data_IF_549415291438
#
_entry.id   IF_549415291438
#
_cell.length_a   1.000
_cell.length_b   1.000
_cell.length_c   1.000
_cell.angle_alpha   90.00
_cell.angle_beta   90.00
_cell.angle_gamma   90.00
#
_symmetry.space_group_name_H-M   'P 1'
#
loop_
_entity.id
_entity.type
_entity.pdbx_description
1 polymer ?
#
# COMPACT_ATOMS: atom_id res chain seq x y z
N UNK A 1 15.84 20.88 55.26
CA UNK A 1 14.81 20.74 54.00
C UNK A 1 15.30 19.76 53.16
N UNK A 2 14.25 18.80 53.43
CA UNK A 2 14.00 17.57 52.69
C UNK A 2 13.63 18.05 51.21
N UNK A 3 14.22 17.63 50.11
CA UNK A 3 13.56 17.33 48.85
C UNK A 3 14.94 16.72 47.99
N UNK A 4 14.99 15.69 47.43
CA UNK A 4 13.97 15.15 46.39
C UNK A 4 14.87 13.01 45.72
N UNK A 5 13.70 12.31 46.10
CA UNK A 5 13.16 11.53 45.13
C UNK A 5 14.32 11.40 43.83
N UNK A 6 14.75 10.25 43.44
CA UNK A 6 14.11 8.74 43.27
C UNK A 6 15.80 8.02 42.72
N UNK A 7 15.71 6.43 42.64
CA UNK A 7 15.83 5.58 41.80
C UNK A 7 15.38 5.13 40.87
N UNK A 8 15.95 5.15 39.57
CA UNK A 8 16.21 3.94 39.10
C UNK A 8 16.61 4.06 37.42
N UNK A 9 18.14 2.69 37.55
CA UNK A 9 18.18 1.74 36.45
C UNK A 9 17.94 2.31 34.76
N UNK A 10 19.48 1.76 34.29
CA UNK A 10 19.65 1.72 33.40
C UNK A 10 19.10 0.66 32.67
N UNK A 11 18.89 1.27 31.53
CA UNK A 11 18.90 0.75 30.40
C UNK A 11 19.17 1.36 28.54
N UNK A 12 19.61 1.40 28.41
CA UNK A 12 20.25 1.59 26.56
C UNK A 12 21.47 1.39 26.07
N UNK A 13 22.74 0.93 26.22
CA UNK A 13 23.68 0.40 25.17
C UNK A 13 22.72 -0.13 23.98
N UNK A 14 23.48 0.33 22.99
CA UNK A 14 22.91 0.32 21.77
C UNK A 14 22.20 0.65 21.01
N UNK A 15 22.60 1.29 19.95
CA UNK A 15 22.92 1.19 19.15
C UNK A 15 23.15 3.27 18.28
N UNK A 16 24.43 2.98 18.25
CA UNK A 16 24.35 3.67 17.00
C UNK A 16 24.98 3.07 15.80
N UNK A 17 24.23 2.47 15.28
CA UNK A 17 24.33 1.50 13.85
C UNK A 17 24.18 2.36 12.78
N UNK A 18 24.75 2.67 11.92
CA UNK A 18 24.45 3.02 11.14
C UNK A 18 24.19 1.98 10.00
N UNK A 19 22.72 1.81 9.22
CA UNK A 19 22.24 0.70 8.31
C UNK A 19 21.52 2.01 7.36
N UNK A 20 22.15 2.37 6.45
CA UNK A 20 21.90 2.42 4.90
C UNK A 20 20.41 1.66 4.59
N UNK A 21 19.86 2.02 4.85
CA UNK A 21 18.25 1.26 4.45
C UNK A 21 17.89 1.59 3.43
N UNK A 22 18.38 0.37 2.83
CA UNK A 22 17.37 -0.07 1.14
C UNK A 22 16.02 0.68 1.57
N UNK A 23 15.50 0.83 0.56
CA UNK A 23 14.35 1.40 0.70
C UNK A 23 13.26 0.34 0.72
N UNK A 24 12.85 0.07 2.06
CA UNK A 24 11.68 -1.16 2.57
C UNK A 24 10.72 -1.30 1.27
N UNK A 25 11.47 -2.18 0.29
CA UNK A 25 10.42 -2.91 -0.87
C UNK A 25 9.11 -3.00 -0.09
N UNK A 26 8.29 -2.15 -0.88
CA UNK A 26 7.08 -1.69 -0.21
C UNK A 26 6.49 -3.13 0.00
N UNK A 27 5.58 -3.26 0.91
CA UNK A 27 5.44 -4.58 1.52
C UNK A 27 3.96 -5.22 0.86
N UNK A 28 4.45 -5.51 -0.70
CA UNK A 28 3.44 -6.07 -1.39
C UNK A 28 2.25 -6.97 -0.21
N UNK A 29 1.37 -6.82 -1.03
CA UNK A 29 0.20 -7.65 -0.82
C UNK A 29 0.48 -9.46 -0.85
N UNK A 30 -0.03 -10.23 0.06
CA UNK A 30 0.45 -11.45 -0.07
C UNK A 30 -0.26 -12.33 -0.97
N UNK A 31 -1.29 -11.66 -1.34
CA UNK A 31 -2.60 -12.43 -1.99
C UNK A 31 -3.44 -11.57 -2.29
N UNK A 32 -4.04 -11.60 -3.49
CA UNK A 32 -5.39 -10.78 -4.41
C UNK A 32 -6.49 -12.05 -4.74
N UNK A 33 -7.78 -11.40 -5.07
CA UNK A 33 -8.69 -12.04 -4.90
C UNK A 33 -9.09 -12.47 -6.44
N UNK A 34 -8.61 -11.67 -7.54
CA UNK A 34 -8.90 -11.99 -9.16
C UNK A 34 -7.67 -11.83 -9.41
N UNK A 35 -8.02 -12.55 -11.15
CA UNK A 35 -6.94 -12.56 -11.74
C UNK A 35 -6.97 -10.94 -12.38
N UNK A 36 -5.45 -10.41 -12.96
CA UNK A 36 -5.85 -9.07 -13.61
C UNK A 36 -4.41 -8.26 -12.99
N UNK A 37 -4.45 -6.86 -13.79
CA UNK A 37 -3.86 -6.10 -13.37
C UNK A 37 -4.05 -5.23 -11.91
N UNK A 38 -3.66 -4.64 -11.04
CA UNK A 38 -4.29 -4.02 -10.15
C UNK A 38 -3.30 -2.79 -9.56
N UNK A 39 -3.90 -1.79 -9.57
CA UNK A 39 -3.04 -0.59 -9.07
C UNK A 39 -3.23 -0.54 -7.65
N UNK A 40 -2.21 -0.12 -7.24
CA UNK A 40 -1.76 -0.44 -5.93
C UNK A 40 -1.03 1.16 -5.20
N UNK A 41 -0.95 1.56 -4.07
CA UNK A 41 -0.82 2.73 -3.69
C UNK A 41 -0.23 2.42 -2.51
N UNK A 42 1.15 2.35 -2.98
CA UNK A 42 1.98 1.92 -1.62
C UNK A 42 2.43 2.77 -0.17
N UNK A 43 1.80 4.02 -0.50
CA UNK A 43 2.20 4.88 0.78
C UNK A 43 0.94 4.45 1.91
N UNK A 44 -0.62 4.16 1.12
CA UNK A 44 -1.25 4.26 2.07
C UNK A 44 -1.77 2.47 2.15
N UNK A 45 -1.41 1.51 1.08
CA UNK A 45 -1.74 0.40 1.51
C UNK A 45 -3.13 0.23 1.30
N UNK A 46 -3.70 0.58 0.05
CA UNK A 46 -4.78 0.94 -0.56
C UNK A 46 -4.58 0.70 -2.04
N UNK A 47 -5.68 0.03 -2.93
CA UNK A 47 -6.06 0.19 -4.18
C UNK A 47 -6.89 0.94 -5.06
N UNK A 48 -6.61 0.90 -6.17
CA UNK A 48 -7.70 1.53 -7.18
C UNK A 48 -9.18 1.12 -7.19
N UNK A 49 -10.05 1.42 -6.75
CA UNK A 49 -11.12 0.69 -6.75
C UNK A 49 -12.00 1.66 -7.10
N UNK A 50 -13.74 1.24 -7.12
CA UNK A 50 -14.81 1.77 -7.67
C UNK A 50 -15.65 2.09 -6.07
N UNK A 51 -15.68 3.51 -5.88
CA UNK A 51 -16.94 4.07 -5.19
C UNK A 51 -18.12 4.54 -5.24
N UNK A 52 -19.06 4.80 -4.55
CA UNK A 52 -20.35 5.68 -4.57
C UNK A 52 -19.76 7.06 -4.34
N UNK A 53 -19.94 7.99 -5.03
CA UNK A 53 -19.90 9.29 -4.65
C UNK A 53 -21.11 10.06 -4.39
N UNK A 54 -21.81 10.03 -3.52
CA UNK A 54 -22.94 10.58 -3.10
C UNK A 54 -23.31 12.18 -3.97
N UNK A 55 -21.71 13.22 -3.78
CA UNK A 55 -21.92 14.48 -4.51
C UNK A 55 -22.15 14.54 -5.64
N UNK A 56 -21.55 13.70 -6.89
CA UNK A 56 -22.08 13.57 -8.64
C UNK A 56 -23.16 12.25 -8.60
N UNK A 57 -23.62 11.94 -7.49
CA UNK A 57 -24.41 10.26 -7.45
C UNK A 57 -24.03 9.49 -8.57
N UNK A 58 -22.24 9.20 -8.96
CA UNK A 58 -22.03 8.06 -9.91
C UNK A 58 -21.02 7.40 -8.71
N UNK A 59 -20.67 6.43 -9.28
CA UNK A 59 -19.84 5.22 -9.49
C UNK A 59 -18.12 6.27 -9.82
N UNK A 60 -17.45 6.73 -8.73
CA UNK A 60 -16.28 6.54 -9.40
C UNK A 60 -14.47 6.17 -9.09
N UNK A 61 -13.66 6.25 -9.50
CA UNK A 61 -12.64 5.60 -9.16
C UNK A 61 -12.17 6.44 -7.94
N UNK A 62 -11.84 5.44 -6.99
CA UNK A 62 -11.29 6.00 -5.14
C UNK A 62 -10.16 4.60 -4.60
N UNK A 63 -9.70 5.15 -3.78
CA UNK A 63 -8.84 4.69 -2.81
C UNK A 63 -9.85 3.68 -2.09
N UNK A 64 -9.62 2.35 -2.13
CA UNK A 64 -9.84 1.21 -1.35
C UNK A 64 -9.06 0.32 -0.73
N UNK A 65 -9.11 0.46 0.69
CA UNK A 65 -8.31 -0.77 1.30
C UNK A 65 -8.37 -2.39 1.15
N UNK A 66 -9.16 -2.59 0.24
CA UNK A 66 -9.48 -4.29 0.40
C UNK A 66 -9.51 -4.20 -0.75
N UNK A 67 -8.48 -5.64 -1.81
CA UNK A 67 -8.95 -5.97 -2.90
C UNK A 67 -9.66 -6.77 -3.40
N UNK A 68 -10.55 -6.83 -3.20
CA UNK A 68 -11.80 -7.60 -3.23
C UNK A 68 -12.70 -6.43 -4.09
N UNK A 69 -12.96 -5.34 -3.96
CA UNK A 69 -13.30 -4.12 -4.01
C UNK A 69 -12.18 -3.51 -5.36
N UNK A 70 -11.26 -3.75 -5.21
CA UNK A 70 -10.43 -3.54 -6.47
C UNK A 70 -10.54 -3.56 -7.62
N UNK A 71 -10.05 -2.31 -8.57
CA UNK A 71 -10.59 -2.93 -10.07
C UNK A 71 -9.55 -3.81 -10.26
N UNK A 72 -9.58 -4.96 -11.44
CA UNK A 72 -8.81 -5.58 -12.33
C UNK A 72 -9.11 -5.76 -13.79
N UNK A 73 -7.62 -5.12 -13.90
CA UNK A 73 -7.50 -4.78 -15.50
C UNK A 73 -7.19 -6.16 -16.04
N UNK A 74 -7.31 -6.03 -17.24
CA UNK A 74 -7.34 -7.36 -18.22
C UNK A 74 -5.40 -6.94 -18.63
N UNK A 75 -5.19 -5.89 -19.05
CA UNK A 75 -3.88 -5.28 -19.14
C UNK A 75 -2.82 -4.24 -18.41
N UNK A 76 -1.75 -4.23 -18.28
CA UNK A 76 -0.88 -3.96 -17.85
C UNK A 76 -1.19 -2.23 -18.39
N UNK A 77 -1.26 -1.63 -19.38
CA UNK A 77 -1.33 -0.34 -20.16
C UNK A 77 -2.62 0.03 -19.38
N UNK A 78 -3.88 -0.49 -19.25
CA UNK A 78 -5.53 -0.09 -18.78
C UNK A 78 -4.98 0.15 -17.48
N UNK A 79 -4.54 -0.23 -16.73
CA UNK A 79 -3.74 0.01 -15.45
C UNK A 79 -3.23 1.24 -14.96
N UNK A 80 -1.92 1.49 -15.89
CA UNK A 80 -1.49 2.18 -16.06
C UNK A 80 -1.69 3.84 -16.11
N UNK A 81 -2.58 3.65 -17.43
CA UNK A 81 -3.47 4.67 -17.48
C UNK A 81 -4.57 5.44 -16.65
N UNK A 82 -5.20 4.20 -15.80
CA UNK A 82 -6.15 4.50 -14.80
C UNK A 82 -5.51 4.78 -13.64
N UNK A 83 -4.13 4.70 -13.34
CA UNK A 83 -3.14 5.02 -12.19
C UNK A 83 -2.57 7.11 -12.75
N UNK A 84 -2.80 7.05 -13.82
CA UNK A 84 -2.03 8.62 -14.18
C UNK A 84 -2.95 10.05 -13.58
N UNK A 85 -4.28 9.75 -13.40
CA UNK A 85 -4.93 10.64 -13.17
C UNK A 85 -4.77 10.87 -11.15
N UNK A 86 -3.82 9.89 -10.79
CA UNK A 86 -3.16 10.39 -9.39
C UNK A 86 -2.25 10.89 -9.54
N UNK A 87 -2.19 11.35 -8.37
CA UNK A 87 -0.92 12.40 -7.95
C UNK A 87 0.00 11.56 -6.91
N UNK A 88 -0.65 10.65 -6.33
CA UNK A 88 -0.29 9.64 -5.23
C UNK A 88 0.85 8.66 -6.22
N UNK A 89 1.91 8.14 -5.62
CA UNK A 89 2.77 7.14 -5.81
C UNK A 89 1.95 5.66 -6.07
N UNK A 90 2.10 5.28 -6.93
CA UNK A 90 1.62 4.07 -7.15
C UNK A 90 2.16 3.08 -7.78
N UNK A 91 1.77 1.21 -7.98
CA UNK A 91 2.28 0.60 -8.52
C UNK A 91 1.45 -0.44 -9.33
N UNK A 92 1.93 -0.90 -10.48
CA UNK A 92 0.74 -2.26 -11.19
C UNK A 92 1.42 -3.57 -10.12
N UNK A 93 0.62 -4.01 -9.71
CA UNK A 93 0.53 -5.18 -9.63
C UNK A 93 -0.24 -6.25 -10.99
N UNK A 94 0.59 -7.61 -10.58
CA UNK A 94 -0.09 -8.26 -12.02
C UNK A 94 -0.30 -9.65 -10.61
N UNK A 95 -1.78 -9.99 -10.59
CA UNK A 95 -2.34 -10.99 -9.92
C UNK A 95 -2.00 -12.29 -11.35
N UNK A 96 -1.35 -13.26 -11.04
CA UNK A 96 -1.53 -14.39 -11.95
C UNK A 96 -2.91 -15.08 -11.48
N UNK A 97 -3.63 -15.42 -10.59
CA UNK A 97 -4.90 -16.11 -9.80
C UNK A 97 -4.89 -15.90 -8.53
N UNK A 98 -6.19 -16.24 -8.19
CA UNK A 98 -6.69 -16.14 -6.76
C UNK A 98 -5.78 -16.79 -6.04
N UNK A 99 -5.51 -16.18 -4.52
CA UNK A 99 -4.46 -17.22 -3.58
C UNK A 99 -3.22 -16.89 -4.22
N UNK A 100 -2.81 -16.20 -5.01
CA UNK A 100 -1.15 -15.88 -5.87
C UNK A 100 -0.74 -15.03 -5.47
N UNK A 101 0.49 -14.97 -4.65
CA UNK A 101 1.36 -14.11 -4.72
C UNK A 101 1.52 -12.76 -6.13
N UNK A 102 0.94 -11.68 -6.24
CA UNK A 102 1.29 -11.24 -6.98
C UNK A 102 2.57 -10.32 -7.38
N UNK A 103 2.95 -10.75 -8.56
CA UNK A 103 3.64 -9.60 -9.42
C UNK A 103 3.99 -8.28 -9.49
N UNK A 104 4.79 -7.47 -8.93
CA UNK A 104 5.45 -6.29 -9.16
C UNK A 104 5.73 -5.96 -10.61
N UNK A 105 4.95 -4.82 -11.19
CA UNK A 105 4.89 -4.90 -12.80
C UNK A 105 5.58 -3.22 -12.66
N UNK A 106 6.57 -3.40 -13.45
CA UNK A 106 7.75 -2.45 -13.60
C UNK A 106 7.56 -1.67 -15.40
#
# INVERSE_FOLDING_TARGET
MSNSKDDDMASRAASMTKRLGTNPAPNVPTSLSRKGYVVWFHDHGEYLGLAWNESAAEIERAHVADAEHAIYFETFAQAVVASDKFISPCRVLHSPGAGKAPKLMR
#
